data_IF_441149086920
#
_entry.id   IF_441149086920
#
_cell.length_a   1.000
_cell.length_b   1.000
_cell.length_c   1.000
_cell.angle_alpha   90.00
_cell.angle_beta   90.00
_cell.angle_gamma   90.00
#
_symmetry.space_group_name_H-M   'P 1'
#
loop_
_entity.id
_entity.type
_entity.pdbx_description
1 polymer ?
#
# COMPACT_ATOMS: atom_id res chain seq x y z
N UNK A 1 18.36 -1.64 5.05
CA UNK A 1 19.40 -2.78 4.55
C UNK A 1 19.10 -4.27 4.51
N UNK A 2 18.27 -5.27 5.10
CA UNK A 2 17.51 -6.35 4.99
C UNK A 2 16.71 -6.06 3.15
N UNK A 3 16.08 -5.09 3.61
CA UNK A 3 15.18 -4.79 2.69
C UNK A 3 15.67 -4.87 1.02
N UNK A 4 17.25 -4.16 1.15
CA UNK A 4 17.74 -3.68 -0.31
C UNK A 4 18.32 -4.85 -0.10
N UNK A 5 18.79 -5.89 0.42
CA UNK A 5 19.56 -7.26 0.61
C UNK A 5 18.97 -8.14 -0.66
N UNK A 6 17.77 -8.34 -0.29
CA UNK A 6 16.28 -8.94 -0.63
C UNK A 6 16.08 -8.63 -2.32
N UNK A 7 15.88 -6.96 -2.35
CA UNK A 7 15.80 -6.56 -3.59
C UNK A 7 16.72 -6.90 -4.62
N UNK A 8 17.86 -6.90 -3.94
CA UNK A 8 18.98 -7.00 -4.74
C UNK A 8 19.30 -8.52 -5.62
N UNK A 9 19.15 -9.64 -4.03
CA UNK A 9 19.05 -10.71 -4.65
C UNK A 9 17.74 -11.31 -5.44
N UNK A 10 16.50 -10.88 -5.52
CA UNK A 10 15.12 -10.68 -6.41
C UNK A 10 15.48 -10.34 -7.28
N UNK A 11 16.37 -8.71 -7.83
CA UNK A 11 16.87 -8.81 -9.95
C UNK A 11 17.56 -9.27 -9.88
N UNK A 12 18.58 -9.89 -9.15
CA UNK A 12 19.15 -11.29 -10.06
C UNK A 12 18.76 -12.53 -10.14
N UNK A 13 17.58 -12.58 -9.49
CA UNK A 13 16.43 -14.06 -9.31
C UNK A 13 15.72 -13.76 -10.85
N UNK A 14 14.93 -12.66 -10.58
CA UNK A 14 14.24 -12.10 -11.96
C UNK A 14 14.62 -12.14 -13.28
N UNK A 15 16.12 -11.65 -13.20
CA UNK A 15 17.05 -11.94 -14.53
C UNK A 15 17.11 -12.92 -15.02
N UNK A 16 16.87 -14.24 -14.41
CA UNK A 16 17.49 -15.16 -14.63
C UNK A 16 15.95 -16.57 -15.29
N UNK A 17 14.82 -15.90 -15.25
CA UNK A 17 13.60 -16.88 -15.67
C UNK A 17 13.23 -17.36 -14.62
N UNK A 18 13.49 -17.64 -13.24
CA UNK A 18 13.23 -18.84 -12.36
C UNK A 18 11.92 -19.35 -12.60
N UNK A 19 11.99 -20.52 -12.63
CA UNK A 19 10.54 -21.24 -12.66
C UNK A 19 10.41 -20.74 -11.68
N UNK A 20 8.80 -21.13 -11.19
CA UNK A 20 7.52 -20.82 -10.57
C UNK A 20 8.14 -22.04 -9.54
N UNK A 21 8.48 -21.89 -8.18
CA UNK A 21 8.78 -23.34 -6.95
C UNK A 21 7.17 -23.51 -6.40
N UNK A 22 7.01 -24.61 -6.64
CA UNK A 22 5.95 -25.28 -5.38
C UNK A 22 4.10 -24.57 -5.87
N UNK A 23 4.09 -24.41 -7.05
CA UNK A 23 2.64 -23.51 -7.61
C UNK A 23 3.02 -22.13 -7.63
N UNK A 24 3.97 -21.31 -7.09
CA UNK A 24 3.83 -19.60 -6.93
C UNK A 24 4.30 -19.50 -8.48
N UNK A 25 3.91 -18.00 -8.56
CA UNK A 25 4.54 -17.58 -10.19
C UNK A 25 5.96 -17.06 -10.15
N UNK A 26 6.48 -17.45 -11.35
CA UNK A 26 7.41 -16.72 -11.92
C UNK A 26 8.07 -15.24 -11.41
N UNK A 27 8.71 -14.71 -11.19
CA UNK A 27 8.89 -13.48 -10.71
C UNK A 27 8.84 -12.74 -12.04
N UNK A 28 8.05 -11.51 -12.48
CA UNK A 28 7.94 -10.45 -13.69
C UNK A 28 9.05 -9.94 -13.32
N UNK A 29 10.07 -9.98 -14.79
CA UNK A 29 11.42 -8.92 -14.49
C UNK A 29 10.65 -7.67 -14.53
N UNK A 30 10.42 -6.82 -15.11
CA UNK A 30 9.35 -5.32 -15.07
C UNK A 30 8.88 -5.45 -13.86
N UNK A 31 8.46 -5.49 -13.19
CA UNK A 31 7.82 -5.38 -12.06
C UNK A 31 8.89 -5.58 -10.77
N UNK A 32 9.55 -6.50 -10.50
CA UNK A 32 10.73 -6.44 -9.75
C UNK A 32 11.56 -5.14 -10.22
N UNK A 33 12.09 -5.18 -11.17
CA UNK A 33 12.82 -3.96 -11.37
C UNK A 33 12.21 -2.53 -11.20
N UNK A 34 10.58 -1.87 -11.25
CA UNK A 34 9.57 -0.88 -11.48
C UNK A 34 10.36 -0.83 -9.30
N UNK A 35 9.58 -1.81 -8.63
CA UNK A 35 9.75 -2.10 -7.26
C UNK A 35 10.67 -2.03 -6.54
N UNK A 36 12.02 -2.21 -7.25
CA UNK A 36 13.25 -2.51 -6.55
C UNK A 36 13.73 -0.96 -6.89
N UNK A 37 13.65 -0.33 -8.29
CA UNK A 37 13.71 0.96 -7.48
C UNK A 37 12.96 1.96 -7.26
N UNK A 38 11.84 1.50 -6.86
CA UNK A 38 10.99 2.36 -5.88
C UNK A 38 11.33 2.39 -4.77
N UNK A 39 12.36 1.16 -4.12
CA UNK A 39 13.10 1.32 -2.72
C UNK A 39 14.16 2.20 -2.64
N UNK A 40 14.91 2.14 -3.92
CA UNK A 40 16.07 2.66 -4.28
C UNK A 40 16.24 4.52 -3.96
N UNK A 41 14.94 5.18 -4.81
CA UNK A 41 14.32 6.33 -4.63
C UNK A 41 13.91 6.53 -3.50
N UNK A 42 13.31 6.26 -2.72
CA UNK A 42 12.97 6.46 -1.29
C UNK A 42 14.23 6.37 -0.39
N UNK A 43 14.90 5.34 -0.47
CA UNK A 43 16.07 5.13 0.32
C UNK A 43 17.05 6.30 -0.13
N UNK A 44 17.46 6.78 -1.14
CA UNK A 44 18.47 8.05 -1.06
C UNK A 44 17.70 9.48 -0.74
N UNK A 45 16.00 9.44 -0.88
CA UNK A 45 15.73 10.44 -0.08
C UNK A 45 16.33 10.53 1.15
N UNK A 46 16.33 10.02 1.90
CA UNK A 46 16.56 9.96 3.52
C UNK A 46 18.36 9.38 4.00
N UNK A 47 18.80 8.82 2.99
CA UNK A 47 20.37 7.99 3.43
C UNK A 47 21.11 9.17 4.01
N UNK A 48 21.54 9.25 4.87
CA UNK A 48 23.12 10.24 5.48
C UNK A 48 24.16 9.76 4.25
N UNK A 49 24.90 10.86 3.90
CA UNK A 49 25.88 10.34 2.52
C UNK A 49 27.24 9.55 3.68
N UNK A 50 27.01 9.11 4.89
CA UNK A 50 27.84 9.08 5.76
C UNK A 50 28.03 7.73 5.96
N UNK A 51 26.92 7.01 6.41
CA UNK A 51 26.33 5.97 6.26
C UNK A 51 26.53 4.86 5.03
N UNK A 52 28.21 4.78 5.77
CA UNK A 52 28.43 3.94 4.58
C UNK A 52 27.93 2.31 3.85
N UNK A 53 27.59 1.51 4.97
CA UNK A 53 26.65 0.40 4.76
C UNK A 53 25.67 0.54 3.78
N UNK A 54 24.50 1.89 4.32
CA UNK A 54 23.86 1.63 3.59
C UNK A 54 23.29 2.44 2.01
N UNK A 55 24.50 3.08 2.19
CA UNK A 55 25.23 3.84 0.67
C UNK A 55 25.78 2.42 0.05
N UNK A 56 26.42 1.89 0.11
CA UNK A 56 26.96 0.79 -0.79
C UNK A 56 25.84 -0.03 -0.83
N UNK A 57 24.79 -0.43 -0.64
CA UNK A 57 23.71 -1.26 -0.56
C UNK A 57 23.00 -0.59 -1.39
N UNK A 58 22.38 0.82 -1.66
CA UNK A 58 21.51 1.24 -2.60
C UNK A 58 22.15 1.72 -3.42
N UNK A 59 23.62 1.47 -3.88
CA UNK A 59 23.88 1.59 -4.64
C UNK A 59 24.32 0.20 -5.53
N UNK A 60 25.07 -0.92 -4.62
CA UNK A 60 24.41 -1.82 -5.34
C UNK A 60 23.39 -2.55 -6.24
N UNK A 61 22.04 -2.33 -5.59
CA UNK A 61 20.60 -2.54 -5.83
C UNK A 61 20.85 -1.29 -7.32
N UNK A 62 21.01 -0.48 -7.29
CA UNK A 62 20.54 0.43 -8.33
C UNK A 62 21.79 -0.03 -9.75
N UNK A 63 22.89 -0.42 -9.52
CA UNK A 63 23.68 -0.84 -10.45
C UNK A 63 23.21 -2.27 -11.16
N UNK A 64 22.44 -3.07 -9.95
CA UNK A 64 21.73 -4.32 -10.43
C UNK A 64 20.91 -3.88 -11.70
N UNK A 65 20.15 -3.33 -11.01
CA UNK A 65 19.20 -2.69 -11.71
C UNK A 65 19.41 -2.24 -12.80
N UNK A 66 19.85 -1.10 -12.88
CA UNK A 66 20.85 -1.05 -14.66
C UNK A 66 21.29 -1.18 -15.39
N UNK A 67 22.13 -2.75 -14.57
CA UNK A 67 22.51 -3.96 -15.68
C UNK A 67 21.60 -4.39 -16.41
N UNK A 68 20.19 -4.30 -16.13
CA UNK A 68 19.24 -5.52 -15.84
C UNK A 68 18.04 -4.97 -16.88
N UNK A 69 17.99 -3.87 -17.02
CA UNK A 69 17.40 -2.93 -17.56
C UNK A 69 18.20 -2.74 -19.25
N UNK A 70 17.05 -3.53 -20.31
CA UNK A 70 17.50 -2.41 -22.04
C UNK A 70 16.42 -1.59 -22.17
N UNK A 71 17.15 -0.89 -22.18
CA UNK A 71 16.39 0.61 -23.07
C UNK A 71 15.64 0.24 -24.43
N UNK A 72 16.86 -0.83 -25.44
CA UNK A 72 16.56 -0.99 -26.91
C UNK A 72 15.05 -1.42 -26.90
N UNK A 73 14.76 -2.51 -25.85
CA UNK A 73 13.87 -3.39 -26.07
C UNK A 73 12.22 -2.70 -24.96
N UNK A 74 12.53 -1.57 -24.20
CA UNK A 74 11.59 -0.82 -23.60
C UNK A 74 11.36 -0.11 -24.25
N UNK A 75 11.23 0.73 -25.56
CA UNK A 75 11.59 1.16 -26.69
C UNK A 75 10.72 0.64 -27.47
N UNK A 76 11.32 -0.40 -27.89
CA UNK A 76 10.77 -1.10 -29.33
C UNK A 76 9.27 -1.79 -28.07
N UNK A 77 9.16 -2.46 -27.35
CA UNK A 77 7.94 -2.60 -26.34
C UNK A 77 7.39 -1.60 -26.18
N UNK A 78 6.86 -0.79 -25.75
CA UNK A 78 6.41 0.92 -25.93
C UNK A 78 5.96 1.06 -27.39
N UNK A 79 7.11 1.61 -28.34
CA UNK A 79 6.36 1.72 -29.52
C UNK A 79 5.60 0.60 -30.25
N UNK A 80 5.70 -1.06 -29.84
CA UNK A 80 4.72 -1.77 -30.27
C UNK A 80 3.31 -1.55 -29.59
N UNK A 81 3.42 -1.31 -28.23
CA UNK A 81 2.38 -1.41 -27.77
C UNK A 81 2.49 0.08 -26.44
N UNK A 82 1.50 1.12 -26.68
CA UNK A 82 1.77 2.13 -25.73
C UNK A 82 1.61 2.32 -24.64
N UNK A 83 0.49 0.63 -24.41
CA UNK A 83 -0.20 0.09 -23.30
C UNK A 83 0.96 -0.16 -21.74
N UNK A 84 1.90 -0.50 -22.69
CA UNK A 84 3.15 -1.52 -21.81
C UNK A 84 3.75 -0.12 -21.44
N UNK A 85 3.19 1.01 -21.52
CA UNK A 85 4.69 2.42 -21.24
C UNK A 85 4.81 2.75 -19.74
N UNK A 86 4.05 2.16 -18.72
CA UNK A 86 4.41 2.32 -17.22
C UNK A 86 5.17 1.61 -17.21
N UNK A 87 4.66 0.31 -16.93
CA UNK A 87 5.70 -0.64 -16.86
C UNK A 87 7.26 -0.77 -17.62
N UNK A 88 7.31 -0.16 -18.58
CA UNK A 88 8.88 0.11 -19.34
C UNK A 88 9.38 1.41 -18.44
N UNK A 89 8.53 2.70 -18.39
CA UNK A 89 9.14 4.16 -17.84
C UNK A 89 9.74 3.80 -16.22
N UNK A 90 8.62 3.36 -16.20
CA UNK A 90 9.09 3.10 -14.53
C UNK A 90 10.21 3.32 -13.87
N UNK A 91 11.20 2.12 -13.99
CA UNK A 91 12.42 1.94 -13.60
C UNK A 91 13.65 2.85 -13.94
N UNK A 92 13.39 3.78 -14.81
CA UNK A 92 13.94 4.70 -15.85
C UNK A 92 14.05 5.84 -14.88
N UNK A 93 12.81 6.35 -15.02
CA UNK A 93 12.08 7.84 -14.50
C UNK A 93 12.25 7.76 -13.12
N UNK A 94 12.14 7.06 -12.40
CA UNK A 94 12.65 6.36 -10.99
C UNK A 94 14.25 6.34 -10.55
N UNK A 95 15.05 5.92 -11.23
CA UNK A 95 16.51 6.11 -11.18
C UNK A 95 17.27 7.32 -11.96
N UNK A 96 16.18 7.36 -13.10
CA UNK A 96 17.07 9.16 -13.70
C UNK A 96 17.24 10.31 -12.94
N UNK A 97 16.33 10.07 -11.52
CA UNK A 97 16.19 10.89 -10.59
C UNK A 97 18.08 11.48 -10.25
N UNK A 98 18.57 10.38 -10.08
CA UNK A 98 20.29 10.60 -10.21
C UNK A 98 20.99 10.00 -11.13
N UNK A 99 20.59 9.19 -12.62
CA UNK A 99 21.49 8.87 -13.13
C UNK A 99 21.01 9.63 -14.96
N UNK A 100 21.56 10.67 -15.01
CA UNK A 100 21.28 11.23 -16.68
C UNK A 100 21.31 9.98 -17.84
N UNK A 101 21.10 9.53 -17.86
CA UNK A 101 21.69 8.33 -18.54
C UNK A 101 20.15 7.73 -18.83
N UNK A 102 20.01 7.26 -17.90
CA UNK A 102 18.55 6.65 -17.23
C UNK A 102 17.43 7.25 -17.53
N UNK A 103 18.13 8.66 -17.01
CA UNK A 103 16.57 10.37 -17.25
C UNK A 103 16.65 10.03 -19.21
N UNK A 104 17.26 10.43 -19.37
CA UNK A 104 17.05 10.38 -21.20
C UNK A 104 16.62 9.28 -21.35
N UNK A 105 16.91 7.91 -21.14
CA UNK A 105 15.33 7.08 -21.57
C UNK A 105 14.19 7.27 -21.32
N UNK A 106 13.86 7.24 -20.18
CA UNK A 106 12.67 7.82 -19.51
C UNK A 106 11.95 9.03 -20.91
N UNK A 107 12.64 10.18 -20.79
CA UNK A 107 12.18 11.24 -21.30
C UNK A 107 12.00 10.26 -23.32
N UNK A 108 12.61 9.58 -23.51
CA UNK A 108 12.57 9.03 -24.98
C UNK A 108 11.17 8.35 -24.89
N UNK A 109 11.03 7.25 -23.77
CA UNK A 109 9.98 6.46 -24.01
C UNK A 109 8.35 7.33 -23.65
N UNK A 110 8.37 8.61 -22.88
CA UNK A 110 7.62 9.79 -22.59
C UNK A 110 7.31 10.30 -24.21
N UNK A 111 8.20 10.74 -25.33
CA UNK A 111 7.71 11.05 -26.10
C UNK A 111 7.40 9.88 -26.89
N UNK A 112 7.14 8.86 -27.14
CA UNK A 112 7.02 7.49 -27.89
C UNK A 112 5.27 7.82 -27.65
N UNK A 113 5.16 8.02 -26.58
CA UNK A 113 3.60 7.52 -26.13
C UNK A 113 2.74 9.74 -25.95
N UNK A 114 3.62 10.38 -26.21
CA UNK A 114 3.08 11.85 -26.21
C UNK A 114 2.18 11.74 -27.77
N UNK A 115 0.81 12.70 -27.19
CA UNK A 115 -0.24 12.58 -28.39
C UNK A 115 -0.60 11.47 -28.95
N UNK A 116 -0.33 10.20 -28.41
CA UNK A 116 -0.60 8.87 -28.81
C UNK A 116 -2.17 8.77 -28.01
N UNK A 117 -3.09 8.59 -28.81
CA UNK A 117 -4.31 7.84 -27.60
C UNK A 117 -4.10 6.65 -28.20
N UNK A 118 -4.39 6.02 -27.05
CA UNK A 118 -4.23 4.44 -26.59
C UNK A 118 -5.69 3.69 -27.07
N UNK A 119 -6.70 4.43 -27.52
CA UNK A 119 -7.98 3.77 -28.03
C UNK A 119 -8.80 3.62 -26.65
N UNK A 120 -8.23 2.88 -25.44
CA UNK A 120 -8.70 2.48 -23.90
C UNK A 120 -8.56 3.70 -23.36
N UNK A 121 -9.69 4.56 -22.78
CA UNK A 121 -9.66 5.36 -21.73
C UNK A 121 -8.74 4.79 -20.13
N UNK A 122 -7.75 5.44 -19.54
CA UNK A 122 -7.05 4.72 -18.77
C UNK A 122 -7.91 5.12 -17.44
N UNK A 123 -7.61 4.42 -16.44
CA UNK A 123 -8.05 4.62 -15.47
C UNK A 123 -7.59 5.87 -14.45
N UNK A 124 -8.83 6.13 -13.96
CA UNK A 124 -7.82 7.59 -12.81
C UNK A 124 -6.57 7.15 -12.38
N UNK A 125 -6.63 5.78 -11.75
CA UNK A 125 -4.96 5.63 -10.74
C UNK A 125 -4.14 5.42 -12.20
N UNK A 126 -4.24 4.97 -13.06
CA UNK A 126 -3.27 5.09 -14.26
C UNK A 126 -2.48 6.60 -14.94
N UNK A 127 -3.96 7.11 -14.97
CA UNK A 127 -3.66 8.60 -15.38
C UNK A 127 -2.53 9.50 -14.20
N UNK A 128 -3.09 8.99 -12.92
CA UNK A 128 -2.00 9.73 -11.97
C UNK A 128 -0.86 9.48 -11.93
N UNK A 129 -0.25 7.60 -11.84
CA UNK A 129 0.67 7.26 -12.29
C UNK A 129 1.29 7.66 -13.47
N UNK A 130 1.06 7.96 -14.63
CA UNK A 130 1.71 7.79 -15.77
C UNK A 130 2.12 9.70 -15.50
N UNK A 131 1.20 10.49 -15.20
CA UNK A 131 1.54 11.82 -14.84
C UNK A 131 2.90 11.89 -13.62
N UNK A 132 2.82 11.23 -13.05
CA UNK A 132 3.70 11.14 -11.80
C UNK A 132 5.25 10.97 -12.04
N UNK A 133 5.32 9.73 -12.92
CA UNK A 133 6.57 8.99 -14.17
C UNK A 133 6.99 10.05 -14.89
N UNK A 134 5.69 10.96 -15.67
CA UNK A 134 6.25 12.36 -16.65
C UNK A 134 7.06 13.28 -15.80
N UNK A 135 6.31 13.49 -14.78
CA UNK A 135 7.19 14.34 -14.35
C UNK A 135 8.28 14.35 -13.54
N UNK A 136 8.47 12.92 -12.99
CA UNK A 136 10.14 12.30 -12.70
C UNK A 136 10.95 13.05 -14.13
N UNK A 137 10.57 12.24 -14.87
CA UNK A 137 11.23 12.18 -16.24
C UNK A 137 11.83 13.68 -17.08
N UNK A 138 10.54 14.31 -16.84
CA UNK A 138 10.82 15.89 -17.29
C UNK A 138 11.21 16.81 -16.60
N UNK A 139 11.49 16.32 -15.19
CA UNK A 139 11.98 17.30 -13.78
C UNK A 139 10.61 18.28 -13.88
N UNK A 140 9.75 18.32 -13.63
CA UNK A 140 8.52 19.08 -13.82
C UNK A 140 8.09 18.83 -12.74
N UNK A 141 6.76 20.04 -12.01
CA UNK A 141 6.30 20.02 -10.86
C UNK A 141 4.71 19.69 -11.52
N UNK A 142 4.25 18.12 -10.84
CA UNK A 142 2.98 17.65 -11.44
C UNK A 142 2.01 18.34 -10.71
N UNK A 143 0.79 18.65 -12.33
CA UNK A 143 -0.29 19.61 -11.78
C UNK A 143 -1.29 19.21 -10.39
N UNK A 144 -1.38 19.99 -9.88
CA UNK A 144 -2.52 20.07 -8.88
C UNK A 144 -3.92 18.69 -9.53
N UNK A 145 -3.92 19.11 -10.48
CA UNK A 145 -5.36 18.90 -11.14
C UNK A 145 -5.29 17.15 -10.98
N UNK A 146 -4.65 16.51 -10.76
CA UNK A 146 -4.57 15.15 -11.12
C UNK A 146 -4.89 14.15 -10.03
N UNK A 147 -5.48 14.48 -9.11
CA UNK A 147 -6.27 13.67 -8.27
C UNK A 147 -7.27 13.59 -8.74
N UNK A 148 -7.89 14.32 -9.07
CA UNK A 148 -9.54 14.19 -9.46
C UNK A 148 -9.89 12.92 -10.39
N UNK A 149 -11.25 11.99 -9.38
CA UNK A 149 -11.52 10.62 -9.92
C UNK A 149 -10.05 9.76 -9.40
N UNK A 150 -9.51 9.56 -8.57
CA UNK A 150 -8.88 8.86 -7.93
C UNK A 150 -9.83 8.40 -6.53
N UNK A 151 -9.19 6.99 -6.00
CA UNK A 151 -9.57 6.91 -4.75
C UNK A 151 -9.49 7.80 -3.62
N UNK A 152 -8.23 8.51 -3.37
CA UNK A 152 -7.83 9.86 -2.49
C UNK A 152 -8.96 10.93 -2.90
N UNK A 153 -10.04 11.27 -3.94
CA UNK A 153 -11.13 12.26 -4.20
C UNK A 153 -12.75 11.40 -3.67
N UNK A 154 -12.68 9.82 -4.31
CA UNK A 154 -13.83 9.68 -4.08
C UNK A 154 -13.93 8.72 -2.53
N UNK A 155 -12.58 8.18 -2.05
CA UNK A 155 -12.93 7.60 -1.02
C UNK A 155 -12.74 6.13 -1.51
N UNK A 156 -12.21 5.11 -0.47
CA UNK A 156 -12.15 4.01 -0.66
C UNK A 156 -13.67 2.74 -0.39
N UNK A 157 -13.54 2.04 -1.56
CA UNK A 157 -14.47 0.65 -1.34
C UNK A 157 -14.54 0.33 0.77
N UNK A 158 -14.84 0.41 1.55
CA UNK A 158 -14.63 -0.06 2.80
C UNK A 158 -15.00 -1.17 3.44
N UNK A 159 -16.34 -1.81 2.45
CA UNK A 159 -16.89 -2.83 2.82
C UNK A 159 -17.30 -3.78 2.15
N UNK A 160 -17.01 -3.54 0.32
CA UNK A 160 -16.77 -4.69 -0.52
C UNK A 160 -15.77 -4.65 -1.08
N UNK A 161 -14.86 -3.51 -0.93
CA UNK A 161 -13.44 -3.85 -1.81
C UNK A 161 -13.19 -4.64 -1.05
N UNK A 162 -11.91 -5.54 -2.46
CA UNK A 162 -11.16 -6.54 -2.61
C UNK A 162 -10.02 -5.95 -1.90
N UNK A 163 -8.54 -6.27 -1.80
CA UNK A 163 -7.42 -5.98 -1.58
C UNK A 163 -6.99 -4.79 -2.88
N UNK A 164 -7.41 -5.10 -3.93
CA UNK A 164 -7.01 -4.17 -5.19
C UNK A 164 -7.54 -2.41 -4.60
N UNK A 165 -8.44 -2.54 -3.80
CA UNK A 165 -8.75 -1.22 -3.16
C UNK A 165 -8.11 -0.95 -2.50
N UNK A 166 -7.20 -1.67 -1.50
CA UNK A 166 -6.18 -0.98 -0.78
C UNK A 166 -4.59 -0.41 -1.60
N UNK A 167 -4.42 -1.64 -2.60
CA UNK A 167 -2.97 -0.81 -3.35
C UNK A 167 -3.67 0.42 -4.09
N UNK A 168 -4.73 0.59 -4.71
CA UNK A 168 -5.21 1.39 -5.40
C UNK A 168 -4.88 3.09 -4.38
N UNK A 169 -5.04 2.80 -3.15
CA UNK A 169 -5.23 3.81 -2.60
C UNK A 169 -3.54 3.99 -1.54
N UNK A 170 -2.71 3.24 -1.28
CA UNK A 170 -1.21 3.08 -1.21
C UNK A 170 -0.61 3.80 -2.41
N UNK A 171 -1.07 3.61 -3.65
CA UNK A 171 0.42 4.06 -4.77
C UNK A 171 -0.84 4.92 -5.35
N UNK A 172 -2.11 5.53 -5.08
CA UNK A 172 -2.33 6.65 -5.34
C UNK A 172 -1.58 7.99 -4.36
N UNK A 173 -1.58 7.25 -3.18
CA UNK A 173 -1.16 8.18 -1.82
C UNK A 173 0.38 8.42 -2.16
N UNK A 174 1.51 7.18 -2.89
CA UNK A 174 2.50 7.15 -2.89
C UNK A 174 2.81 8.23 -4.14
N UNK A 175 1.81 8.41 -5.35
CA UNK A 175 1.71 9.47 -6.63
C UNK A 175 1.91 10.62 -6.09
N UNK A 176 0.24 10.52 -5.30
CA UNK A 176 0.42 12.47 -5.07
C UNK A 176 1.05 12.85 -3.94
N UNK A 177 1.61 12.26 -3.71
CA UNK A 177 3.01 12.76 -2.95
C UNK A 177 4.23 12.75 -3.51
N UNK A 178 4.40 12.23 -4.30
CA UNK A 178 6.30 11.61 -4.54
C UNK A 178 6.59 11.50 -3.77
N UNK A 179 5.64 10.18 -2.63
CA UNK A 179 6.53 9.59 -1.56
C UNK A 179 6.75 10.29 -0.51
N UNK A 180 6.22 11.22 -0.58
CA UNK A 180 6.06 11.87 0.87
C UNK A 180 6.74 13.54 0.64
N UNK A 181 7.87 13.84 -0.64
CA UNK A 181 8.08 14.79 -0.68
C UNK A 181 7.94 16.00 -1.00
N UNK A 182 6.54 15.88 -0.92
CA UNK A 182 5.25 17.42 -1.45
C UNK A 182 3.96 16.91 -0.96
N UNK A 183 3.56 17.86 -0.62
CA UNK A 183 1.79 18.35 0.25
C UNK A 183 1.03 18.21 -1.52
N UNK A 184 -0.15 17.10 -0.96
CA UNK A 184 -0.70 17.19 -2.21
C UNK A 184 -2.08 17.36 -1.58
N UNK A 185 -3.31 17.91 -2.63
CA UNK A 185 -4.54 18.20 -2.18
C UNK A 185 -5.67 16.91 -2.77
N UNK A 186 -6.47 16.25 -1.95
CA UNK A 186 -7.13 15.84 -1.88
C UNK A 186 -8.58 15.74 -2.61
N UNK A 187 -8.99 17.03 -2.70
CA UNK A 187 -10.29 17.25 -2.78
C UNK A 187 -10.95 16.96 -1.52
N UNK A 188 -10.37 16.66 -0.49
CA UNK A 188 -11.49 15.91 0.85
C UNK A 188 -10.38 16.48 2.32
N UNK A 189 -10.68 16.67 3.16
CA UNK A 189 -10.27 16.66 4.72
C UNK A 189 -9.61 15.61 4.80
N UNK A 190 -8.15 15.66 5.02
CA UNK A 190 -6.87 14.59 4.83
C UNK A 190 -7.15 13.79 5.97
N UNK A 191 -8.12 13.98 7.53
CA UNK A 191 -8.71 13.35 8.22
C UNK A 191 -9.40 12.12 7.53
N UNK A 192 -10.46 12.47 7.32
CA UNK A 192 -10.99 11.02 6.22
C UNK A 192 -10.13 10.21 5.28
N UNK A 193 -8.65 10.68 4.68
CA UNK A 193 -8.19 9.78 4.33
C UNK A 193 -7.28 8.91 5.54
N UNK A 194 -7.15 9.85 6.61
CA UNK A 194 -6.00 8.82 7.66
C UNK A 194 -7.32 7.64 8.20
N UNK A 195 -8.53 8.03 8.54
CA UNK A 195 -9.88 7.40 8.84
C UNK A 195 -10.11 6.02 8.25
N UNK A 196 -9.73 6.27 6.30
CA UNK A 196 -10.07 4.98 5.36
C UNK A 196 -8.51 4.46 5.84
N UNK A 197 -7.49 5.18 5.78
CA UNK A 197 -6.70 4.32 6.01
C UNK A 197 -6.57 3.11 7.24
N UNK A 198 -7.04 3.63 8.52
CA UNK A 198 -7.35 2.94 9.42
C UNK A 198 -8.30 1.66 9.26
N UNK A 199 -9.29 2.10 8.61
CA UNK A 199 -10.60 0.79 8.19
C UNK A 199 -9.70 -0.20 7.50
N UNK A 200 -8.96 0.05 6.44
CA UNK A 200 -8.08 -0.73 5.28
C UNK A 200 -7.31 -1.34 6.01
N UNK A 201 -6.65 -0.90 7.10
CA UNK A 201 -5.65 -1.46 8.02
C UNK A 201 -5.83 -2.92 8.76
N UNK A 202 -7.53 -2.46 9.29
CA UNK A 202 -8.49 -3.48 9.70
C UNK A 202 -8.64 -4.42 9.03
N UNK A 203 -8.93 -4.23 7.62
CA UNK A 203 -9.53 -5.28 6.82
C UNK A 203 -7.95 -6.04 6.04
N UNK A 204 -6.65 -5.41 5.85
CA UNK A 204 -5.64 -6.00 5.45
C UNK A 204 -4.49 -7.39 6.77
N UNK A 205 -5.23 -6.45 7.93
CA UNK A 205 -5.48 -7.80 8.95
C UNK A 205 -6.09 -8.59 9.31
N UNK A 206 -7.23 -8.56 8.94
CA UNK A 206 -8.63 -9.14 9.34
C UNK A 206 -8.39 -10.63 8.14
N UNK A 207 -7.55 -10.41 7.07
CA UNK A 207 -7.18 -11.15 6.20
C UNK A 207 -5.55 -11.82 5.70
N UNK A 208 -4.99 -11.23 7.39
CA UNK A 208 -3.85 -11.97 7.80
C UNK A 208 -2.68 -11.37 6.73
N UNK A 209 -2.81 -10.09 5.53
CA UNK A 209 -2.14 -9.61 4.66
C UNK A 209 -0.93 -8.46 5.08
N UNK A 210 0.00 -9.24 5.71
CA UNK A 210 0.81 -8.45 5.45
C UNK A 210 1.63 -7.54 4.98
N UNK A 211 1.25 -7.67 3.76
CA UNK A 211 1.95 -6.93 2.64
C UNK A 211 1.51 -5.61 2.61
N UNK A 212 0.21 -5.53 2.33
CA UNK A 212 -1.46 -4.88 2.36
C UNK A 212 -0.87 -3.89 3.61
N UNK A 213 -1.01 -4.54 4.49
CA UNK A 213 -0.87 -3.95 5.89
C UNK A 213 0.34 -2.94 5.91
N UNK A 214 1.20 -3.16 5.33
CA UNK A 214 2.96 -2.73 5.54
C UNK A 214 2.76 -1.64 4.81
N UNK A 215 1.96 -1.67 3.32
CA UNK A 215 1.75 -0.81 2.44
C UNK A 215 1.30 0.85 2.90
N UNK A 216 0.21 -0.06 3.43
CA UNK A 216 -0.95 0.87 4.21
C UNK A 216 -0.41 1.99 4.70
N UNK A 217 0.38 1.66 5.97
CA UNK A 217 1.37 2.27 7.14
C UNK A 217 1.69 3.51 6.22
N UNK A 218 2.50 3.13 4.99
CA UNK A 218 3.32 4.36 4.27
C UNK A 218 2.42 5.70 4.06
N UNK A 219 1.11 5.41 4.62
CA UNK A 219 0.19 6.54 4.31
C UNK A 219 0.39 7.96 5.64
N UNK A 220 1.01 7.79 6.65
CA UNK A 220 1.25 8.63 7.44
C UNK A 220 2.50 9.02 6.90
N UNK A 221 3.77 9.09 7.06
CA UNK A 221 5.20 9.50 6.15
C UNK A 221 4.84 10.09 5.71
N UNK A 222 4.05 9.10 4.12
CA UNK A 222 3.63 10.18 2.68
C UNK A 222 2.96 11.23 3.07
N UNK A 223 1.79 11.07 3.63
CA UNK A 223 0.98 12.99 4.06
C UNK A 223 1.83 13.55 5.05
N UNK A 224 2.62 13.44 5.42
CA UNK A 224 3.46 14.58 6.72
C UNK A 224 2.20 14.00 8.25
N UNK A 225 1.14 13.28 8.10
CA UNK A 225 0.54 13.22 9.33
C UNK A 225 1.65 12.12 10.31
N UNK A 226 1.21 12.65 11.49
CA UNK A 226 1.44 11.46 12.91
C UNK A 226 1.15 10.36 12.45
N UNK A 227 1.14 8.93 13.08
CA UNK A 227 0.60 7.49 12.98
C UNK A 227 -0.11 7.72 14.15
N UNK A 228 -1.38 7.30 13.66
CA UNK A 228 -2.43 6.82 14.62
C UNK A 228 -2.35 5.77 15.59
N UNK A 229 -3.27 5.76 16.48
CA UNK A 229 -2.47 4.57 17.14
C UNK A 229 -2.98 3.09 16.60
N UNK A 230 -3.88 3.36 15.52
CA UNK A 230 -4.53 1.81 14.95
C UNK A 230 -3.16 1.58 14.18
N UNK A 231 -2.70 2.66 13.26
CA UNK A 231 -1.41 2.54 12.66
C UNK A 231 0.12 1.88 13.22
N UNK A 232 -0.30 3.26 14.59
CA UNK A 232 1.35 2.32 15.71
C UNK A 232 1.29 1.13 16.03
N UNK A 233 -0.33 0.63 16.14
CA UNK A 233 -0.34 -0.77 16.94
C UNK A 233 -0.32 -1.40 15.78
N UNK A 234 -0.68 -1.49 14.63
CA UNK A 234 0.01 -2.61 13.11
C UNK A 234 1.43 -2.76 13.03
N UNK A 235 2.03 -1.07 13.22
CA UNK A 235 3.54 -0.98 12.94
C UNK A 235 4.45 -2.04 13.74
N UNK A 236 3.51 -1.88 15.25
CA UNK A 236 4.26 -3.29 16.27
C UNK A 236 4.02 -4.11 15.86
N UNK A 237 2.89 -4.99 15.59
CA UNK A 237 2.45 -6.18 14.83
C UNK A 237 3.43 -6.56 13.79
N UNK A 238 3.74 -5.75 13.23
CA UNK A 238 4.60 -6.21 11.84
C UNK A 238 6.11 -6.51 11.91
N UNK A 239 6.46 -5.34 13.32
CA UNK A 239 7.66 -4.88 13.67
C UNK A 239 8.15 -6.53 14.61
N UNK A 240 7.20 -7.10 15.19
CA UNK A 240 7.31 -8.21 16.04
C UNK A 240 7.43 -9.58 15.32
N UNK A 241 6.61 -9.47 14.18
CA UNK A 241 6.71 -10.72 12.93
C UNK A 241 7.62 -10.71 11.88
N UNK A 242 8.27 -9.34 11.80
CA UNK A 242 9.43 -9.41 11.24
C UNK A 242 11.09 -9.70 12.00
N UNK A 243 10.91 -9.50 13.15
CA UNK A 243 11.88 -10.01 14.44
C UNK A 243 11.78 -11.33 14.65
N UNK A 244 9.93 -12.03 14.43
CA UNK A 244 10.10 -13.57 15.06
C UNK A 244 11.07 -14.03 13.85
N UNK A 245 10.61 -13.79 12.14
CA UNK A 245 11.31 -14.16 11.16
C UNK A 245 12.40 -13.92 10.48
N UNK A 246 13.18 -12.70 10.76
CA UNK A 246 14.05 -12.08 9.95
C UNK A 246 13.45 -11.64 8.67
N UNK A 247 12.38 -11.40 8.37
CA UNK A 247 11.90 -10.41 7.39
C UNK A 247 10.45 -10.84 7.74
N UNK A 248 9.48 -9.70 6.92
CA UNK A 248 8.56 -10.05 6.64
C UNK A 248 7.64 -10.60 5.78
N UNK A 249 7.14 -11.96 6.21
CA UNK A 249 6.64 -12.78 5.39
C UNK A 249 5.44 -12.22 4.51
N UNK A 250 5.25 -12.31 2.54
CA UNK A 250 4.15 -12.02 1.99
C UNK A 250 3.23 -13.18 2.10
N UNK A 251 2.06 -12.55 1.43
CA UNK A 251 0.85 -13.60 1.15
C UNK A 251 0.85 -15.10 1.42
N UNK A 252 1.58 -15.66 0.49
CA UNK A 252 2.57 -16.52 -0.48
C UNK A 252 3.08 -17.26 0.45
N UNK A 253 3.87 -16.85 1.70
CA UNK A 253 4.77 -17.79 1.88
C UNK A 253 4.61 -18.56 3.06
N UNK A 254 4.57 -19.80 3.24
CA UNK A 254 4.21 -20.85 3.96
C UNK A 254 6.02 -21.46 4.61
N UNK A 255 6.16 -21.36 5.42
CA UNK A 255 7.73 -21.99 6.19
C UNK A 255 8.09 -23.31 6.21
N UNK A 256 6.71 -24.30 5.87
CA UNK A 256 7.12 -25.57 5.69
C UNK A 256 7.78 -25.55 4.38
N UNK A 257 7.46 -24.93 3.06
CA UNK A 257 7.95 -24.94 2.00
C UNK A 257 9.11 -24.42 1.89
N UNK A 258 9.77 -23.35 2.51
CA UNK A 258 10.42 -22.21 2.66
C UNK A 258 11.56 -22.98 3.33
N UNK A 259 11.15 -23.83 4.48
CA UNK A 259 12.09 -24.97 4.92
C UNK A 259 12.97 -26.03 3.98
N UNK A 260 12.38 -26.06 3.44
CA UNK A 260 12.53 -27.67 1.91
C UNK A 260 13.29 -27.08 1.09
N UNK A 261 12.99 -25.77 0.19
CA UNK A 261 13.28 -24.76 -1.54
C UNK A 261 13.81 -23.45 -0.63
N UNK A 262 14.10 -22.94 0.37
CA UNK A 262 15.22 -22.23 1.01
C UNK A 262 15.01 -20.73 0.37
N UNK A 263 16.01 -20.04 -0.32
CA UNK A 263 15.47 -18.51 -0.39
C UNK A 263 14.98 -18.28 -1.40
N UNK A 264 14.92 -19.34 -2.73
CA UNK A 264 14.23 -19.07 -4.08
C UNK A 264 12.56 -18.97 -3.38
N UNK A 265 12.28 -19.55 -2.62
CA UNK A 265 10.81 -19.27 -2.28
C UNK A 265 10.19 -18.36 -1.25
N UNK A 266 11.50 -17.87 -0.44
CA UNK A 266 11.44 -16.62 0.26
C UNK A 266 11.57 -15.35 -0.82
N UNK A 267 12.18 -15.48 -2.01
CA UNK A 267 12.47 -14.43 -2.83
C UNK A 267 10.92 -14.56 -3.45
N UNK A 268 10.58 -15.66 -4.03
CA UNK A 268 9.20 -15.35 -4.57
C UNK A 268 8.05 -15.58 -4.00
N UNK A 269 7.64 -15.38 -2.97
CA UNK A 269 6.62 -15.54 -1.85
C UNK A 269 6.45 -14.03 -1.08
N UNK A 270 8.16 -13.53 -1.17
CA UNK A 270 7.89 -12.12 -0.09
C UNK A 270 9.24 -11.06 -0.96
N UNK A 271 9.19 -11.25 -1.87
CA UNK A 271 10.12 -9.88 -2.39
C UNK A 271 9.52 -8.77 -2.35
N UNK A 272 7.81 -8.85 -2.69
CA UNK A 272 7.08 -7.51 -2.69
C UNK A 272 6.78 -6.63 -1.07
N UNK A 273 6.82 -7.59 -0.06
CA UNK A 273 6.48 -7.27 1.36
C UNK A 273 7.76 -7.06 1.76
N UNK A 274 9.25 -7.32 1.55
CA UNK A 274 10.28 -6.66 1.37
C UNK A 274 10.82 -5.58 1.08
N UNK A 275 10.33 -5.16 -0.10
CA UNK A 275 10.02 -3.94 -0.16
C UNK A 275 9.51 -2.70 0.15
N UNK A 276 8.24 -3.42 0.30
CA UNK A 276 7.11 -2.48 0.95
C UNK A 276 7.46 -2.16 2.00
N UNK A 277 8.13 -3.39 3.28
CA UNK A 277 8.77 -3.07 4.60
C UNK A 277 10.20 -2.04 4.19
N UNK A 278 10.88 -2.55 3.02
CA UNK A 278 11.93 -1.21 3.36
C UNK A 278 11.35 0.20 3.07
N UNK A 279 10.56 0.45 1.77
CA UNK A 279 9.81 1.98 1.74
C UNK A 279 9.02 2.98 3.12
N UNK A 280 8.71 1.53 3.86
CA UNK A 280 7.77 1.98 5.10
C UNK A 280 9.61 2.71 5.82
N UNK A 281 10.49 1.81 6.09
CA UNK A 281 11.77 2.00 7.35
C UNK A 281 12.02 3.25 6.79
N UNK A 282 12.21 3.59 5.32
CA UNK A 282 12.83 4.91 5.06
C UNK A 282 12.03 6.47 5.33
N UNK A 283 10.49 6.27 5.26
CA UNK A 283 9.15 7.07 6.07
C UNK A 283 9.68 7.32 7.14
N UNK A 284 10.19 6.44 7.95
CA UNK A 284 10.35 6.27 9.59
C UNK A 284 11.61 7.04 9.63
N UNK A 285 12.54 6.51 9.30
CA UNK A 285 13.52 7.17 9.12
C UNK A 285 13.63 9.06 8.45
N UNK A 286 12.58 9.36 7.89
CA UNK A 286 12.27 10.67 7.41
C UNK A 286 11.76 11.46 8.58
N UNK A 287 11.65 10.41 10.09
CA UNK A 287 11.34 11.31 10.90
C UNK A 287 9.43 11.28 11.13
N UNK A 288 8.61 10.02 10.73
CA UNK A 288 7.18 9.97 10.96
C UNK A 288 7.78 9.42 12.27
N UNK A 289 6.56 10.45 13.01
CA UNK A 289 6.40 10.04 14.43
C UNK A 289 4.92 9.71 14.97
N UNK A 290 4.74 9.04 16.11
CA UNK A 290 3.81 9.14 16.61
C UNK A 290 2.82 9.91 17.54
N UNK A 291 1.71 10.59 17.45
CA UNK A 291 1.31 11.31 18.12
C UNK A 291 0.65 10.61 19.66
N UNK A 292 0.59 11.37 20.14
CA UNK A 292 0.07 10.68 21.68
C UNK A 292 -1.58 10.98 21.74
N UNK A 293 -2.17 10.01 21.56
CA UNK A 293 -3.32 10.49 21.26
C UNK A 293 -4.59 10.76 22.37
N UNK A 294 -5.04 11.84 22.50
CA UNK A 294 -6.46 12.93 23.57
C UNK A 294 -7.32 11.38 23.72
N UNK A 295 -6.67 10.41 24.60
CA UNK A 295 -7.14 9.29 24.93
C UNK A 295 -8.32 9.11 25.99
N UNK A 296 -8.77 10.70 26.51
CA UNK A 296 -9.53 10.50 27.73
C UNK A 296 -11.18 10.26 27.60
N UNK A 297 -11.63 10.04 26.80
CA UNK A 297 -12.68 9.51 26.64
C UNK A 297 -13.33 8.14 25.79
N UNK A 298 -12.53 7.52 25.76
CA UNK A 298 -12.92 6.10 24.65
C UNK A 298 -13.52 5.27 25.74
N UNK A 299 -14.58 4.31 24.82
CA UNK A 299 -15.04 3.49 25.23
C UNK A 299 -14.23 2.15 24.51
N UNK A 300 -14.49 1.16 25.36
CA UNK A 300 -13.56 -0.29 24.55
C UNK A 300 -14.16 -0.76 23.36
N UNK A 301 -14.18 -1.25 22.58
CA UNK A 301 -14.35 -1.53 21.28
C UNK A 301 -14.32 -2.51 21.07
N UNK A 302 -13.86 -3.91 22.40
CA UNK A 302 -13.85 -5.28 22.31
C UNK A 302 -15.44 -5.80 22.54
N UNK A 303 -16.58 -5.39 23.15
CA UNK A 303 -17.94 -5.83 22.82
C UNK A 303 -18.67 -6.04 21.43
N UNK A 304 -17.76 -5.36 20.47
CA UNK A 304 -18.38 -5.42 18.95
C UNK A 304 -16.98 -6.46 18.06
N UNK A 305 -15.74 -6.60 18.48
CA UNK A 305 -15.17 -7.28 17.88
C UNK A 305 -15.49 -8.97 18.08
N UNK A 306 -16.29 -9.34 17.27
CA UNK A 306 -16.81 -10.85 17.37
C UNK A 306 -16.65 -12.07 15.98
N UNK A 307 -16.23 -11.65 14.57
CA UNK A 307 -15.84 -12.03 13.82
C UNK A 307 -14.07 -11.96 13.27
N UNK A 308 -13.58 -10.97 13.91
CA UNK A 308 -12.26 -10.79 13.85
C UNK A 308 -11.24 -11.60 14.87
N UNK A 309 -10.44 -12.64 14.25
CA UNK A 309 -9.56 -13.42 14.84
C UNK A 309 -8.33 -13.21 14.55
N UNK A 310 -7.44 -14.03 14.94
CA UNK A 310 -6.15 -14.80 14.65
C UNK A 310 -5.03 -14.00 15.63
N UNK A 311 -4.08 -13.77 15.28
CA UNK A 311 -2.76 -13.00 16.40
C UNK A 311 -3.01 -11.84 16.58
N UNK A 312 -3.60 -11.21 15.39
CA UNK A 312 -3.48 -9.19 15.59
C UNK A 312 -4.77 -9.34 16.48
N UNK A 313 -5.64 -9.94 17.12
CA UNK A 313 -6.88 -9.48 17.43
C UNK A 313 -6.15 -10.33 18.98
N UNK A 314 -5.64 -11.35 19.27
CA UNK A 314 -5.23 -11.60 20.76
C UNK A 314 -4.25 -10.80 20.94
N UNK A 315 -3.59 -10.07 20.27
CA UNK A 315 -2.22 -9.19 20.40
C UNK A 315 -3.25 -7.92 21.15
N UNK A 316 -4.39 -7.36 20.09
CA UNK A 316 -5.44 -6.45 20.70
C UNK A 316 -5.87 -6.36 22.13
N UNK A 317 -6.52 -7.58 21.80
CA UNK A 317 -7.50 -8.09 23.29
C UNK A 317 -6.47 -8.04 24.43
N UNK A 318 -5.17 -8.38 24.46
CA UNK A 318 -4.02 -8.29 25.47
C UNK A 318 -3.78 -6.76 26.17
N UNK A 319 -4.03 -5.66 25.17
CA UNK A 319 -3.81 -4.22 25.17
C UNK A 319 -4.56 -4.25 26.41
N UNK A 320 -4.13 -2.52 27.25
CA UNK A 320 -4.79 -1.97 28.19
C UNK A 320 -6.17 -1.65 27.35
N UNK A 321 -7.24 -1.51 28.41
CA UNK A 321 -8.52 -0.83 27.61
C UNK A 321 -8.28 0.70 26.84
N UNK A 322 -7.49 1.33 27.26
CA UNK A 322 -7.11 2.31 27.05
C UNK A 322 -6.76 2.68 25.44
N UNK A 323 -5.43 1.56 25.39
CA UNK A 323 -4.64 1.31 24.22
C UNK A 323 -6.00 0.63 23.23
N UNK A 324 -6.85 -0.27 23.38
CA UNK A 324 -7.77 -0.64 22.70
C UNK A 324 -8.78 0.03 22.20
N UNK A 325 -9.13 1.02 23.21
CA UNK A 325 -9.91 2.84 22.67
C UNK A 325 -9.34 3.37 21.47
N UNK A 326 -8.49 3.37 21.18
CA UNK A 326 -7.09 3.86 20.84
C UNK A 326 -7.56 3.68 19.11
N UNK A 327 -7.62 2.13 19.24
CA UNK A 327 -7.88 1.20 17.94
C UNK A 327 -9.38 1.39 17.44
N UNK A 328 -9.95 2.40 17.47
CA UNK A 328 -11.35 1.78 17.12
C UNK A 328 -11.45 2.16 15.75
N UNK A 329 -11.25 2.83 14.77
CA UNK A 329 -11.46 2.96 13.68
C UNK A 329 -11.11 1.45 13.35
N UNK A 330 -9.48 1.30 13.25
CA UNK A 330 -9.21 -0.34 13.27
C UNK A 330 -10.27 -0.79 13.48
N UNK A 331 -10.66 -1.21 14.56
CA UNK A 331 -11.60 -2.73 15.13
C UNK A 331 -13.18 -2.50 14.13
N UNK A 332 -13.50 -0.68 14.10
CA UNK A 332 -14.63 -0.90 13.74
C UNK A 332 -14.69 -1.44 11.79
N UNK A 333 -13.47 -0.59 11.41
CA UNK A 333 -13.30 -1.13 9.97
C UNK A 333 -13.20 -2.46 9.60
N UNK A 334 -12.54 -3.35 10.69
CA UNK A 334 -11.93 -5.00 10.19
C UNK A 334 -13.83 -5.45 10.72
N UNK A 335 -14.50 -5.99 11.48
CA UNK A 335 -15.13 -6.36 11.69
C UNK A 335 -16.35 -5.66 10.95
N UNK A 336 -16.84 -4.59 10.64
CA UNK A 336 -17.55 -4.18 9.25
C UNK A 336 -17.52 -4.97 8.40
N UNK A 337 -16.25 -5.01 7.57
CA UNK A 337 -16.02 -5.94 6.43
C UNK A 337 -15.96 -7.37 6.72
N UNK A 338 -15.79 -7.71 7.97
CA UNK A 338 -16.03 -9.28 7.75
C UNK A 338 -17.91 -9.40 8.05
N UNK A 339 -18.55 -8.60 8.80
CA UNK A 339 -20.09 -8.88 8.57
C UNK A 339 -20.53 -8.55 7.26
N UNK A 340 -19.95 -7.68 6.78
CA UNK A 340 -20.48 -7.66 5.08
C UNK A 340 -20.20 -8.86 4.44
N UNK A 341 -18.66 -9.65 4.22
CA UNK A 341 -18.77 -10.53 3.61
C UNK A 341 -19.20 -11.95 4.31
N UNK A 342 -19.78 -11.53 5.11
CA UNK A 342 -20.42 -12.87 5.92
C UNK A 342 -21.45 -12.70 5.64
N UNK A 343 -22.52 -11.62 4.87
CA UNK A 343 -23.83 -11.12 5.17
C UNK A 343 -24.54 -11.24 5.97
N UNK A 344 -23.84 -10.76 7.23
CA UNK A 344 -24.12 -10.59 8.91
C UNK A 344 -25.05 -9.43 8.81
N UNK A 345 -25.84 -8.60 8.35
CA UNK A 345 -26.38 -7.66 8.66
C UNK A 345 -27.34 -7.06 9.93
N UNK A 346 -26.89 -8.29 10.71
CA UNK A 346 -27.64 -8.01 11.96
C UNK A 346 -26.15 -7.81 13.01
N UNK A 347 -24.56 -8.31 12.58
CA UNK A 347 -23.62 -8.19 13.03
C UNK A 347 -23.50 -6.13 12.24
N UNK A 348 -23.58 -6.02 11.06
CA UNK A 348 -23.75 -4.49 10.62
C UNK A 348 -24.60 -3.70 11.63
N UNK A 349 -25.96 -4.21 11.78
CA UNK A 349 -26.40 -3.19 12.66
C UNK A 349 -26.01 -3.11 14.17
N UNK A 350 -25.91 -3.97 14.42
CA UNK A 350 -24.93 -3.96 16.22
C UNK A 350 -23.43 -3.21 15.90
N UNK A 351 -22.89 -3.29 15.19
CA UNK A 351 -21.87 -2.15 15.14
C UNK A 351 -22.09 -1.00 15.07
N UNK A 352 -23.10 -0.67 13.85
CA UNK A 352 -23.57 0.56 13.73
C UNK A 352 -24.31 1.20 15.35
N UNK A 353 -24.78 0.43 15.96
CA UNK A 353 -25.53 0.79 17.07
C UNK A 353 -24.38 1.45 17.85
N UNK A 354 -23.47 0.63 18.42
CA UNK A 354 -22.28 0.69 19.34
C UNK A 354 -21.47 2.23 18.83
N UNK A 355 -21.53 2.07 17.58
CA UNK A 355 -20.98 3.37 16.90
C UNK A 355 -21.09 4.89 17.24
N UNK A 356 -22.55 4.57 17.09
CA UNK A 356 -23.14 6.04 17.54
C UNK A 356 -23.30 6.17 18.92
N UNK A 357 -23.49 5.50 19.43
CA UNK A 357 -23.36 5.25 21.02
C UNK A 357 -22.81 5.83 21.63
N UNK A 358 -21.29 5.83 21.21
CA UNK A 358 -19.98 6.31 21.38
C UNK A 358 -19.43 6.88 20.74
N UNK A 359 -19.98 7.79 19.68
CA UNK A 359 -19.53 8.82 19.16
C UNK A 359 -18.41 8.75 17.55
N UNK A 360 -18.90 7.70 17.00
CA UNK A 360 -18.18 7.11 15.83
C UNK A 360 -18.83 7.39 14.35
N UNK A 361 -19.79 7.71 14.55
CA UNK A 361 -21.08 7.87 13.46
C UNK A 361 -20.42 8.63 12.39
N UNK A 362 -18.99 9.28 12.25
CA UNK A 362 -18.55 10.39 11.12
C UNK A 362 -17.76 9.09 10.74
N UNK A 363 -17.06 8.25 11.29
CA UNK A 363 -16.27 7.07 10.60
C UNK A 363 -16.57 6.79 9.36
N UNK A 364 -15.82 6.85 7.83
CA UNK A 364 -15.84 6.50 6.56
C UNK A 364 -16.71 5.09 6.67
N UNK A 365 -15.92 4.15 7.24
CA UNK A 365 -16.82 2.92 7.55
C UNK A 365 -18.17 2.48 7.92
N UNK A 366 -17.97 3.29 9.02
CA UNK A 366 -19.72 3.52 9.92
C UNK A 366 -20.35 3.97 8.55
N UNK A 367 -20.45 5.31 7.93
CA UNK A 367 -21.05 5.66 6.75
C UNK A 367 -22.17 4.90 5.69
N UNK A 368 -20.59 3.90 5.47
CA UNK A 368 -20.66 3.46 4.44
C UNK A 368 -21.54 1.87 4.60
N UNK A 369 -21.52 1.88 6.04
CA UNK A 369 -22.47 0.36 6.67
C UNK A 369 -23.66 0.58 6.70
N UNK A 370 -23.71 2.01 7.61
CA UNK A 370 -25.71 2.57 7.32
C UNK A 370 -25.72 3.12 5.89
N UNK A 371 -25.34 3.20 5.56
CA UNK A 371 -25.96 3.85 3.87
C UNK A 371 -26.35 1.83 3.16
N UNK A 372 -25.23 1.40 3.37
CA UNK A 372 -25.81 -0.39 2.92
C UNK A 372 -26.93 -0.81 3.37
N UNK A 373 -27.15 -0.53 5.22
CA UNK A 373 -28.73 -0.67 5.32
C UNK A 373 -29.67 -0.13 5.17
N UNK A 374 -29.36 1.08 5.13
CA UNK A 374 -30.73 1.98 4.10
C UNK A 374 -30.98 1.58 3.09
N UNK A 375 -29.94 0.97 2.02
CA UNK A 375 -30.52 0.40 0.73
C UNK A 375 -30.92 -0.64 1.16
N UNK A 376 -30.77 -1.55 1.69
CA UNK A 376 -31.36 -3.05 2.18
C UNK A 376 -32.60 -2.71 2.36
N UNK A 377 -32.94 -1.61 3.53
CA UNK A 377 -34.34 -1.66 3.99
C UNK A 377 -35.48 -1.26 2.80
N UNK A 378 -34.67 -0.26 1.93
CA UNK A 378 -35.14 0.50 0.84
C UNK A 378 -35.68 -0.61 -0.30
N UNK A 379 -34.73 -1.74 -0.66
CA UNK A 379 -35.06 -2.50 -1.52
C UNK A 379 -36.01 -3.70 -0.99
N UNK A 380 -36.72 -4.30 0.26
CA UNK A 380 -37.15 -4.71 1.28
C UNK A 380 -38.24 -3.98 0.94
N UNK A 381 -38.46 -2.87 1.06
CA UNK A 381 -39.70 -1.90 1.29
C UNK A 381 -40.77 -2.54 -0.50
N UNK A 382 -39.83 -2.08 -1.32
CA UNK A 382 -40.15 -2.34 -3.12
C UNK A 382 -40.61 -3.11 -3.05
N UNK A 383 -40.18 -4.39 -2.84
CA UNK A 383 -40.54 -5.80 -2.80
C UNK A 383 -41.40 -6.35 -2.24
N UNK A 384 -42.18 -5.67 -1.21
CA UNK A 384 -43.40 -6.05 -0.82
C UNK A 384 -42.91 -7.15 0.51
N UNK A 385 -41.55 -7.68 0.84
CA UNK A 385 -40.83 -8.52 1.04
C UNK A 385 -40.81 -8.26 2.95
N UNK A 386 -42.04 -7.44 3.16
CA UNK A 386 -41.86 -6.72 4.37
C UNK A 386 -43.53 -6.20 5.18
N UNK A 387 -44.33 -7.21 5.68
CA UNK A 387 -45.18 -6.99 6.66
C UNK A 387 -44.34 -8.38 6.95
#
# INVERSE_FOLDING_TARGET
MHSLELCTASVGAAGWDLPGVEGLRPLRPVKVYAEAALLSRCTGLVIDPTDSPLVAADEQLRQRIADALDADKARLMVAVDPGTFVDQVFPFALLGTRDERLRAVALDLCALVDGVDSGDEPSAFDRLERRWLRAMAYDESPAPTTICGSVLSRGADLLHGDLTAAYSFTHAIAHATDLGTRRASYGRPLGALIDEADALLGQALAAENHDVAAELLWTWPMTGTPFSPSAAFVLDTLAARHAEHGFLPGPEHDPAVHSRVGDDHLIQSSYHTGIVWGVLATGLLAGASCMPADLSSYADPMPVLHHADGSWADRLRALPVRERAACTPLVLGAELRLCVARRDLVGVRRVLAWAAAHGWSELPSVQQASDLLARVVHASQATGVGS
#
